data_IF_102822275374
#
_entry.id   IF_102822275374
#
_cell.length_a   1.000
_cell.length_b   1.000
_cell.length_c   1.000
_cell.angle_alpha   90.00
_cell.angle_beta   90.00
_cell.angle_gamma   90.00
#
_symmetry.space_group_name_H-M   'P 1'
#
loop_
_entity.id
_entity.type
_entity.pdbx_description
1 polymer ?
#
# COMPACT_ATOMS: atom_id res chain seq x y z
N UNK A 1 6.99 7.34 1.51
CA UNK A 1 7.57 6.01 0.55
C UNK A 1 8.16 6.83 -1.13
N UNK A 2 9.32 6.50 -1.62
CA UNK A 2 10.02 7.44 -3.13
C UNK A 2 9.31 7.25 -4.32
N UNK A 3 9.16 7.86 -5.37
CA UNK A 3 8.72 7.30 -6.64
C UNK A 3 9.62 5.86 -6.72
N UNK A 4 10.94 6.42 -6.67
CA UNK A 4 11.95 4.90 -6.82
C UNK A 4 11.57 3.84 -6.11
N UNK A 5 11.45 3.91 -4.89
CA UNK A 5 11.29 2.63 -4.15
C UNK A 5 10.08 1.81 -4.81
N UNK A 6 8.74 3.05 -4.53
CA UNK A 6 7.35 2.06 -4.88
C UNK A 6 7.33 1.52 -6.38
N UNK A 7 8.41 2.12 -7.24
CA UNK A 7 8.37 1.55 -8.61
C UNK A 7 9.26 -0.20 -8.59
N UNK A 8 10.19 0.58 -7.97
CA UNK A 8 10.67 -1.61 -7.40
C UNK A 8 10.22 -2.06 -6.82
N UNK A 9 9.46 -1.81 -5.89
CA UNK A 9 8.62 -2.94 -5.16
C UNK A 9 7.54 -3.33 -6.00
N UNK A 10 6.35 -2.36 -6.75
CA UNK A 10 5.57 -3.32 -7.58
C UNK A 10 5.99 -3.95 -8.81
N UNK A 11 7.38 -3.82 -8.73
CA UNK A 11 8.40 -4.23 -10.45
C UNK A 11 8.40 -5.95 -9.48
N UNK A 12 9.10 -6.28 -8.46
CA UNK A 12 9.53 -6.85 -7.77
C UNK A 12 8.23 -7.95 -7.20
N UNK A 13 7.25 -7.46 -7.08
CA UNK A 13 5.86 -7.77 -6.61
C UNK A 13 4.95 -8.62 -7.81
N UNK A 14 5.12 -7.64 -9.10
CA UNK A 14 4.88 -8.60 -10.19
C UNK A 14 5.39 -9.62 -10.55
N UNK A 15 6.70 -9.40 -10.48
CA UNK A 15 7.58 -10.80 -10.61
C UNK A 15 7.34 -11.74 -9.79
N UNK A 16 6.98 -11.62 -8.55
CA UNK A 16 6.61 -12.56 -7.64
C UNK A 16 5.12 -13.04 -7.81
N UNK A 17 4.63 -12.37 -8.77
CA UNK A 17 2.78 -13.10 -8.90
C UNK A 17 2.30 -12.39 -7.81
N UNK A 18 2.25 -11.56 -7.52
CA UNK A 18 1.76 -11.19 -5.95
C UNK A 18 0.79 -9.28 -6.71
N UNK A 19 0.70 -9.10 -7.98
CA UNK A 19 0.19 -8.74 -9.08
C UNK A 19 -1.11 -9.25 -9.56
N UNK A 20 -2.03 -10.89 -9.48
CA UNK A 20 -2.25 -11.54 -10.11
C UNK A 20 -3.50 -11.01 -9.38
N UNK A 21 -4.88 -11.67 -9.61
CA UNK A 21 -5.97 -12.23 -8.68
C UNK A 21 -5.86 -12.46 -7.16
N UNK A 22 -6.37 -12.10 -6.76
CA UNK A 22 -6.44 -12.46 -5.14
C UNK A 22 -5.80 -11.45 -4.49
N UNK A 23 -4.94 -10.44 -4.56
CA UNK A 23 -4.45 -9.99 -3.92
C UNK A 23 -4.99 -7.96 -3.63
N UNK A 24 -4.18 -7.82 -2.71
CA UNK A 24 -5.10 -6.19 -2.89
C UNK A 24 -4.16 -5.04 -2.20
N UNK A 25 -3.38 -4.53 -3.18
CA UNK A 25 -2.50 -3.72 -2.52
C UNK A 25 -3.12 -2.18 -2.55
N UNK A 26 -2.66 -1.05 -1.74
CA UNK A 26 -2.91 0.08 -0.95
C UNK A 26 -1.87 1.14 -0.95
N UNK A 27 -2.03 2.26 -1.56
CA UNK A 27 -0.78 3.08 -1.28
C UNK A 27 -1.71 4.47 -0.97
N UNK A 28 -0.68 5.44 -0.29
CA UNK A 28 -0.83 6.58 0.54
C UNK A 28 -0.48 7.40 -0.05
N UNK A 29 -1.22 8.90 0.36
CA UNK A 29 -0.85 10.20 -0.45
C UNK A 29 0.33 10.18 -0.87
N UNK A 30 1.56 10.07 -0.01
CA UNK A 30 3.34 9.55 -0.52
C UNK A 30 3.11 9.24 -1.48
N UNK A 31 2.84 8.47 -2.07
CA UNK A 31 2.81 7.84 -3.25
C UNK A 31 2.31 8.09 -4.63
N UNK A 32 0.98 8.15 -4.35
CA UNK A 32 -0.18 8.06 -5.03
C UNK A 32 -0.46 9.96 -5.83
N UNK A 33 0.31 11.07 -4.83
CA UNK A 33 0.43 11.70 -5.32
C UNK A 33 1.49 12.33 -6.15
N UNK A 34 2.37 11.49 -6.79
CA UNK A 34 3.16 11.24 -7.67
C UNK A 34 3.46 10.09 -8.79
N UNK A 35 2.27 9.55 -8.69
CA UNK A 35 2.17 8.39 -9.77
C UNK A 35 2.31 9.39 -11.10
N UNK A 36 2.22 10.33 -11.40
CA UNK A 36 2.14 11.53 -12.82
C UNK A 36 3.43 11.27 -13.07
N UNK A 37 4.53 11.18 -11.80
CA UNK A 37 6.09 11.43 -12.45
C UNK A 37 6.85 9.69 -12.40
N UNK A 38 5.61 8.65 -12.40
CA UNK A 38 6.22 7.25 -13.36
C UNK A 38 5.88 7.38 -14.38
N UNK A 39 6.96 6.25 -14.95
CA UNK A 39 7.18 5.65 -16.29
C UNK A 39 5.97 4.95 -16.07
N UNK A 40 5.08 4.54 -17.93
CA UNK A 40 4.00 4.23 -17.64
C UNK A 40 4.04 2.46 -17.78
N UNK A 41 5.61 1.99 -18.05
CA UNK A 41 5.84 0.67 -17.38
C UNK A 41 5.67 0.17 -15.72
N UNK A 42 5.98 1.28 -15.34
CA UNK A 42 5.69 1.15 -13.58
C UNK A 42 4.30 1.59 -13.36
N UNK A 43 3.30 1.94 -13.69
CA UNK A 43 1.97 2.19 -13.88
C UNK A 43 1.70 0.72 -13.88
N UNK A 44 2.26 0.30 -15.69
CA UNK A 44 1.60 -1.24 -15.35
C UNK A 44 1.93 -1.73 -15.01
N UNK A 45 2.98 -2.00 -13.87
CA UNK A 45 3.64 -2.73 -12.55
C UNK A 45 2.32 -2.75 -11.29
N UNK A 46 1.50 -1.83 -11.42
CA UNK A 46 0.37 -1.39 -10.46
C UNK A 46 -1.21 -1.79 -10.76
N UNK A 47 -1.12 -2.36 -11.81
CA UNK A 47 -2.63 -2.30 -12.58
C UNK A 47 -3.16 -2.71 -10.97
N UNK A 48 -4.77 -2.28 -10.77
CA UNK A 48 -5.92 -2.80 -9.56
C UNK A 48 -5.16 -2.38 -8.22
N UNK A 49 -3.40 -1.29 -8.33
CA UNK A 49 -3.68 -0.75 -6.91
C UNK A 49 -5.04 -0.12 -6.76
N UNK A 50 -5.19 0.27 -5.15
CA UNK A 50 -5.83 1.25 -4.99
C UNK A 50 -4.81 2.63 -4.37
N UNK A 51 -5.36 4.00 -4.71
CA UNK A 51 -4.32 5.13 -4.17
C UNK A 51 -5.78 5.66 -3.55
N UNK A 52 -4.80 6.80 -2.43
CA UNK A 52 -5.52 7.74 -1.24
C UNK A 52 -4.85 8.89 -2.14
N UNK A 53 -5.55 9.75 -2.79
CA UNK A 53 -5.27 11.34 -3.01
C UNK A 53 -6.20 12.31 -2.46
N UNK A 54 -5.19 13.56 -1.93
CA UNK A 54 -6.16 14.53 -1.09
C UNK A 54 -6.62 15.54 -2.27
N UNK A 55 -7.74 15.38 -2.22
CA UNK A 55 -8.59 16.39 -3.07
C UNK A 55 -8.16 17.89 -2.89
N UNK A 56 -7.85 18.01 -4.23
CA UNK A 56 -7.57 20.03 -4.63
C UNK A 56 -8.92 20.29 -5.58
N UNK A 57 -9.54 20.67 -5.10
CA UNK A 57 -10.96 21.58 -5.62
C UNK A 57 -10.00 22.37 -7.06
N UNK A 58 -10.33 22.05 -8.16
CA UNK A 58 -10.38 22.74 -9.63
C UNK A 58 -10.68 24.28 -9.34
N UNK A 59 -9.66 25.66 -9.15
CA UNK A 59 -10.30 26.71 -9.28
C UNK A 59 -9.17 26.73 -10.47
N UNK A 60 -10.18 28.27 -11.05
CA UNK A 60 -9.06 29.34 -12.15
C UNK A 60 -7.86 29.85 -11.46
N UNK A 61 -7.31 30.25 -10.30
CA UNK A 61 -6.32 30.65 -9.78
C UNK A 61 -5.46 29.55 -9.77
N UNK A 62 -5.91 28.15 -9.51
CA UNK A 62 -5.25 26.64 -9.62
C UNK A 62 -4.19 26.60 -11.41
N UNK A 63 -5.64 27.08 -12.09
CA UNK A 63 -5.22 26.97 -13.53
C UNK A 63 -4.61 27.69 -13.55
N UNK A 64 -4.53 28.88 -13.55
CA UNK A 64 -3.73 30.02 -13.79
C UNK A 64 -2.13 30.03 -13.54
N UNK A 65 -2.12 29.61 -12.54
CA UNK A 65 -0.45 29.68 -11.58
C UNK A 65 -0.10 27.70 -12.54
N UNK A 66 -0.39 26.88 -12.69
CA UNK A 66 -0.40 25.51 -13.65
C UNK A 66 0.50 26.09 -15.21
N UNK A 67 -0.76 26.92 -15.54
CA UNK A 67 -0.48 27.67 -16.51
C UNK A 67 0.86 28.62 -16.77
N UNK A 68 1.23 29.20 -15.92
CA UNK A 68 2.12 30.28 -15.88
C UNK A 68 3.53 29.20 -15.58
N UNK A 69 3.63 28.22 -14.20
CA UNK A 69 4.96 27.54 -14.19
C UNK A 69 4.82 26.94 -15.17
N UNK A 70 4.39 26.06 -15.93
CA UNK A 70 4.39 25.49 -17.45
C UNK A 70 5.19 26.48 -18.30
N UNK A 71 4.57 27.68 -18.77
CA UNK A 71 5.41 28.22 -19.62
C UNK A 71 6.77 28.83 -19.12
N UNK A 72 7.11 29.00 -17.69
CA UNK A 72 8.22 29.66 -17.29
C UNK A 72 9.34 28.05 -17.46
N UNK A 73 8.75 26.96 -17.31
CA UNK A 73 9.47 25.75 -17.34
C UNK A 73 9.96 25.57 -18.78
N UNK A 74 9.16 25.59 -19.75
CA UNK A 74 9.15 25.33 -21.05
C UNK A 74 10.35 26.38 -21.92
N UNK A 75 10.79 27.65 -20.93
CA UNK A 75 11.33 28.89 -21.80
C UNK A 75 12.64 28.19 -20.58
N UNK A 76 13.10 27.63 -19.60
CA UNK A 76 14.43 26.99 -19.06
C UNK A 76 14.68 26.06 -19.62
N UNK A 77 13.77 24.99 -19.79
CA UNK A 77 14.10 23.72 -20.04
C UNK A 77 13.28 23.30 -21.31
N UNK A 78 13.04 23.68 -22.72
CA UNK A 78 12.58 23.78 -24.11
C UNK A 78 12.43 21.49 -24.34
N UNK A 79 13.66 21.25 -23.69
CA UNK A 79 13.52 20.00 -24.80
C UNK A 79 12.89 18.94 -23.41
N UNK A 80 12.57 19.61 -22.38
CA UNK A 80 11.98 18.60 -21.15
C UNK A 80 9.86 17.97 -21.20
N UNK A 81 10.10 16.83 -20.72
CA UNK A 81 8.68 16.56 -20.71
C UNK A 81 7.56 17.47 -19.83
N UNK A 82 7.24 18.54 -19.64
CA UNK A 82 6.78 19.47 -18.50
C UNK A 82 5.34 18.93 -17.96
N UNK A 83 5.73 18.23 -16.66
CA UNK A 83 4.43 17.94 -15.72
C UNK A 83 3.86 18.90 -15.22
N UNK A 84 2.62 18.41 -15.16
CA UNK A 84 1.46 19.11 -14.55
C UNK A 84 1.69 19.41 -12.77
N UNK A 85 1.70 20.39 -12.07
CA UNK A 85 2.53 21.28 -10.84
C UNK A 85 1.61 19.87 -10.05
N UNK A 86 2.49 19.33 -9.12
CA UNK A 86 2.15 18.23 -7.97
C UNK A 86 1.81 18.93 -7.14
N UNK A 87 0.76 17.89 -6.08
CA UNK A 87 0.06 18.15 -4.91
C UNK A 87 1.40 19.13 -3.89
N UNK A 88 2.62 18.44 -3.92
CA UNK A 88 4.01 18.58 -3.43
C UNK A 88 4.01 20.37 -3.94
N UNK A 89 4.46 21.01 -4.97
CA UNK A 89 4.41 22.34 -5.56
C UNK A 89 3.38 22.72 -5.39
N UNK A 90 1.62 22.19 -5.31
CA UNK A 90 0.65 23.06 -5.25
C UNK A 90 0.66 23.55 -3.46
N UNK A 91 1.28 22.55 -2.61
CA UNK A 91 1.39 23.23 -0.86
C UNK A 91 2.82 24.12 -0.74
N UNK A 92 3.15 23.68 -1.50
CA UNK A 92 4.62 24.76 -1.33
C UNK A 92 4.25 26.13 -1.68
N UNK A 93 3.25 26.59 -2.81
CA UNK A 93 3.21 27.68 -2.74
C UNK A 93 1.77 28.35 -1.86
N UNK A 94 1.21 27.10 -1.57
CA UNK A 94 0.41 27.95 -0.34
C UNK A 94 1.35 28.14 1.09
N UNK A 95 2.16 27.48 0.99
CA UNK A 95 3.20 27.52 2.43
C UNK A 95 3.84 28.79 2.24
N UNK A 96 4.25 29.35 1.06
CA UNK A 96 5.02 30.51 0.83
C UNK A 96 4.06 31.72 1.57
N UNK A 97 2.76 31.30 0.93
CA UNK A 97 1.68 32.55 0.86
C UNK A 97 1.53 32.69 2.62
N UNK A 98 1.78 31.69 3.04
CA UNK A 98 0.91 31.53 4.74
C UNK A 98 2.49 32.25 5.30
N UNK A 99 3.47 31.80 4.95
CA UNK A 99 4.47 32.20 5.79
C UNK A 99 4.79 34.03 4.97
N UNK A 100 4.38 34.15 4.23
CA UNK A 100 4.32 35.79 3.53
C UNK A 100 3.65 36.72 4.47
N UNK A 101 1.94 36.13 4.59
CA UNK A 101 1.40 36.47 5.19
C UNK A 101 1.51 37.06 6.90
N UNK A 102 2.03 36.02 7.06
CA UNK A 102 2.61 35.97 8.43
C UNK A 102 3.87 37.11 8.67
N UNK A 103 4.35 36.63 8.15
CA UNK A 103 5.87 38.10 8.35
C UNK A 103 5.30 39.10 7.94
N UNK A 104 4.23 39.63 7.03
CA UNK A 104 4.17 40.76 7.05
C UNK A 104 3.42 41.48 8.48
N UNK A 105 2.24 40.60 8.62
CA UNK A 105 1.22 40.89 10.13
C UNK A 105 2.15 41.03 11.28
N UNK A 106 3.98 40.67 11.43
CA UNK A 106 4.11 40.68 12.01
C UNK A 106 4.66 42.43 12.01
N UNK A 107 5.25 43.21 10.93
CA UNK A 107 5.79 44.41 10.61
C UNK A 107 6.91 44.80 11.01
N UNK A 108 7.32 45.80 10.69
CA UNK A 108 8.84 45.85 10.66
C UNK A 108 9.67 45.87 12.11
N UNK A 109 10.34 44.94 12.52
CA UNK A 109 10.97 45.49 14.02
C UNK A 109 12.42 44.94 13.89
N UNK A 110 13.10 45.09 15.12
CA UNK A 110 14.54 44.64 15.12
C UNK A 110 14.59 43.06 15.39
N UNK A 111 15.71 42.77 14.68
CA UNK A 111 15.99 41.44 14.64
C UNK A 111 17.10 41.18 15.65
N UNK A 112 16.34 40.75 17.20
CA UNK A 112 17.37 40.84 18.22
C UNK A 112 17.03 39.06 18.68
N UNK A 113 18.17 38.21 18.82
CA UNK A 113 18.54 37.41 19.09
C UNK A 113 18.78 37.41 20.45
N UNK A 114 18.31 36.37 21.44
CA UNK A 114 18.42 36.57 23.00
C UNK A 114 19.61 35.57 23.56
N UNK A 115 20.98 36.24 23.85
CA UNK A 115 21.84 34.78 23.69
C UNK A 115 21.86 34.42 25.03
N UNK A 116 21.82 32.96 24.93
CA UNK A 116 21.70 31.86 26.50
C UNK A 116 22.78 32.26 27.21
N UNK A 117 22.04 32.50 28.53
CA UNK A 117 23.27 32.85 30.01
C UNK A 117 24.10 31.46 29.88
N UNK A 118 25.33 30.63 29.77
CA UNK A 118 25.46 29.67 29.44
C UNK A 118 27.10 29.52 30.36
N UNK A 119 27.41 28.63 31.08
CA UNK A 119 28.92 28.53 31.74
C UNK A 119 29.53 27.93 30.59
N UNK A 120 31.11 28.09 30.61
CA UNK A 120 31.66 27.98 29.82
C UNK A 120 32.22 26.34 29.09
N UNK A 121 31.76 25.33 29.65
CA UNK A 121 31.26 24.17 29.44
C UNK A 121 30.24 23.54 28.80
N UNK A 122 29.50 24.41 28.17
CA UNK A 122 27.99 23.90 27.52
C UNK A 122 28.66 23.48 26.14
N UNK A 123 27.97 22.60 25.61
CA UNK A 123 28.23 21.95 23.87
C UNK A 123 27.41 23.30 23.05
N UNK A 124 28.14 23.20 21.86
CA UNK A 124 27.70 24.14 21.01
C UNK A 124 26.57 24.61 20.39
N UNK A 125 25.46 23.56 20.44
CA UNK A 125 24.01 23.69 20.34
C UNK A 125 23.89 25.10 21.54
N UNK A 126 24.19 24.81 22.63
CA UNK A 126 23.67 26.00 24.06
C UNK A 126 24.22 26.96 23.85
N UNK A 127 25.04 26.90 23.08
CA UNK A 127 25.46 28.55 22.86
C UNK A 127 24.52 29.37 21.98
N UNK A 128 23.66 29.23 20.92
CA UNK A 128 22.64 28.90 20.29
C UNK A 128 21.36 30.62 20.49
N UNK A 129 21.16 31.66 20.63
CA UNK A 129 20.36 32.49 20.56
C UNK A 129 19.32 32.25 20.09
N UNK A 130 18.16 32.47 21.50
CA UNK A 130 16.53 32.64 20.46
C UNK A 130 15.91 33.99 19.97
N UNK A 131 15.66 33.65 19.03
CA UNK A 131 15.08 35.33 18.34
C UNK A 131 14.08 35.19 18.95
N UNK A 132 13.67 36.73 19.38
CA UNK A 132 12.70 37.33 20.04
C UNK A 132 11.19 37.43 18.29
N UNK A 133 11.71 37.11 17.51
CA UNK A 133 11.00 37.53 16.25
C UNK A 133 10.06 35.60 15.97
N UNK A 134 10.60 34.88 16.29
CA UNK A 134 10.22 33.47 16.07
C UNK A 134 9.04 32.78 16.34
N UNK A 135 9.00 33.24 18.10
CA UNK A 135 7.53 32.90 18.24
C UNK A 135 6.50 34.28 18.06
N UNK A 136 6.80 35.33 17.69
CA UNK A 136 6.03 35.93 16.95
C UNK A 136 5.09 35.59 15.30
N UNK A 137 6.31 35.18 15.08
CA UNK A 137 6.29 34.66 13.33
C UNK A 137 5.03 33.42 13.75
N UNK A 138 5.46 32.30 14.43
CA UNK A 138 4.77 31.30 14.51
C UNK A 138 3.83 31.22 14.85
N UNK A 139 3.14 32.57 15.92
CA UNK A 139 2.18 32.88 16.50
C UNK A 139 0.69 33.41 15.40
N UNK A 140 1.76 34.09 14.19
CA UNK A 140 0.95 34.96 13.11
C UNK A 140 0.75 33.13 12.51
N UNK A 141 1.23 32.77 12.02
CA UNK A 141 1.21 31.34 11.10
C UNK A 141 0.11 30.29 11.37
N UNK A 142 0.21 30.53 12.37
CA UNK A 142 -0.74 29.84 13.07
C UNK A 142 -2.26 30.15 13.05
N UNK A 143 -1.86 31.83 12.37
CA UNK A 143 -3.48 31.93 12.97
C UNK A 143 -3.69 32.91 11.60
N UNK A 144 -3.22 32.08 10.63
CA UNK A 144 -2.90 32.52 8.91
C UNK A 144 -4.30 31.77 8.48
N UNK A 145 -5.19 32.40 8.14
CA UNK A 145 -6.34 31.62 7.56
C UNK A 145 -6.88 32.72 6.07
N UNK A 146 -6.58 31.39 4.83
CA UNK A 146 -6.91 32.56 3.18
C UNK A 146 -7.55 30.93 2.53
N UNK A 147 -7.42 31.72 1.19
CA UNK A 147 -8.12 30.78 -0.09
C UNK A 147 -7.00 30.27 -0.49
N UNK A 148 -6.00 29.52 -0.35
CA UNK A 148 -4.94 28.87 -1.35
C UNK A 148 -5.55 27.87 -2.84
N UNK A 149 -4.32 27.72 -3.21
CA UNK A 149 -4.29 26.63 -4.56
C UNK A 149 -5.27 25.36 -4.26
N UNK A 150 -4.89 24.61 -2.72
CA UNK A 150 -5.07 23.34 -2.31
C UNK A 150 -6.32 23.31 -1.33
N UNK A 151 -6.85 24.86 -1.31
CA UNK A 151 -8.11 25.01 -1.21
C UNK A 151 -8.38 25.82 0.04
N UNK A 152 -8.85 25.80 1.19
CA UNK A 152 -8.81 26.44 2.25
C UNK A 152 -7.61 26.41 3.46
N UNK A 153 -6.73 27.21 3.54
CA UNK A 153 -5.68 27.16 4.47
C UNK A 153 -6.17 27.79 5.65
N UNK A 154 -5.64 26.90 6.58
CA UNK A 154 -5.80 26.83 7.82
C UNK A 154 -4.92 25.92 8.76
N UNK A 155 -4.94 26.24 9.93
CA UNK A 155 -4.18 25.23 10.77
C UNK A 155 -4.67 24.88 12.43
N UNK A 156 -4.82 23.63 12.44
CA UNK A 156 -5.65 22.90 13.70
C UNK A 156 -4.46 22.60 14.69
N UNK A 157 -4.00 23.06 15.52
CA UNK A 157 -3.06 22.63 16.28
C UNK A 157 -1.79 22.34 15.30
N UNK A 158 -1.29 23.30 14.55
CA UNK A 158 -0.18 23.52 13.76
C UNK A 158 -0.06 22.58 12.41
N UNK A 159 -1.34 21.85 12.37
CA UNK A 159 -1.83 20.66 10.87
C UNK A 159 -2.43 21.42 10.50
N UNK A 160 -2.08 21.50 8.67
CA UNK A 160 -3.63 21.76 8.27
C UNK A 160 -4.44 21.05 8.21
N UNK A 161 -5.99 21.86 7.96
CA UNK A 161 -6.58 20.42 8.37
C UNK A 161 -7.13 19.95 6.69
N UNK A 162 -7.65 18.91 7.05
CA UNK A 162 -7.53 18.00 5.64
C UNK A 162 -8.89 18.55 4.99
N UNK A 163 -9.11 18.55 3.80
CA UNK A 163 -10.43 19.31 2.85
C UNK A 163 -10.95 18.02 2.40
N UNK A 164 -10.55 16.79 2.51
CA UNK A 164 -10.97 15.20 1.96
C UNK A 164 -9.86 14.62 0.59
N UNK A 165 -10.17 13.46 1.03
CA UNK A 165 -9.77 12.48 -0.20
C UNK A 165 -10.35 11.83 -0.97
N UNK A 166 -9.54 11.97 -2.54
CA UNK A 166 -10.41 10.81 -3.32
C UNK A 166 -9.43 9.26 -3.57
N UNK A 167 -10.39 8.34 -3.51
CA UNK A 167 -9.68 6.90 -3.56
C UNK A 167 -9.99 6.71 -5.02
N UNK A 168 -9.13 6.30 -5.60
CA UNK A 168 -8.24 5.79 -6.38
C UNK A 168 -8.18 4.64 -6.78
N UNK A 169 -8.65 4.00 -8.27
CA UNK A 169 -7.89 2.53 -8.74
C UNK A 169 -6.93 2.83 -9.98
N UNK A 170 -5.87 2.43 -9.55
CA UNK A 170 -4.80 2.63 -10.65
C UNK A 170 -5.16 1.51 -12.04
N UNK A 171 -5.18 2.20 -13.18
CA UNK A 171 -5.97 1.11 -14.29
C UNK A 171 -5.52 1.73 -15.69
N UNK A 172 -4.97 0.86 -16.43
CA UNK A 172 -4.17 1.58 -17.97
C UNK A 172 -3.00 2.27 -16.90
N UNK A 173 -3.18 3.49 -18.36
CA UNK A 173 -2.41 4.32 -18.15
C UNK A 173 -2.90 5.69 -17.06
N UNK A 174 -3.92 5.84 -16.61
CA UNK A 174 -4.61 6.83 -15.65
C UNK A 174 -4.88 6.23 -14.51
N UNK A 175 -5.63 7.44 -13.74
CA UNK A 175 -6.49 7.11 -11.96
C UNK A 175 -7.92 6.95 -12.62
N UNK A 176 -8.45 5.90 -12.20
CA UNK A 176 -9.67 5.80 -11.63
C UNK A 176 -10.86 6.04 -10.74
N UNK A 177 -11.24 7.26 -10.64
CA UNK A 177 -11.97 7.47 -9.05
C UNK A 177 -12.90 6.69 -8.74
N UNK A 178 -13.01 6.09 -7.65
CA UNK A 178 -13.59 5.27 -7.05
C UNK A 178 -14.95 6.51 -6.65
N UNK A 179 -14.39 6.94 -5.94
CA UNK A 179 -15.10 8.10 -3.84
C UNK A 179 -14.59 8.81 -3.81
N UNK A 180 -15.45 9.65 -2.63
CA UNK A 180 -14.71 11.00 -2.28
C UNK A 180 -14.47 10.16 -0.13
N UNK A 181 -13.70 11.35 0.31
CA UNK A 181 -14.19 10.89 1.76
C UNK A 181 -13.84 12.09 2.36
N UNK A 182 -14.55 12.75 3.37
CA UNK A 182 -14.65 13.81 4.04
C UNK A 182 -14.98 13.70 5.79
N UNK A 183 -14.19 14.06 6.15
CA UNK A 183 -14.43 14.11 7.50
C UNK A 183 -15.36 14.34 8.05
N UNK A 184 -16.40 14.92 7.51
CA UNK A 184 -17.28 15.61 8.28
C UNK A 184 -18.89 14.20 7.37
N UNK A 185 -18.37 13.60 6.34
CA UNK A 185 -19.57 12.93 5.51
C UNK A 185 -19.02 11.38 5.49
N UNK A 186 -18.10 11.16 5.46
CA UNK A 186 -17.70 9.98 5.55
C UNK A 186 -16.69 9.50 3.75
N UNK A 187 -17.73 8.48 3.49
CA UNK A 187 -17.49 7.95 1.88
C UNK A 187 -18.78 8.84 1.30
N UNK A 188 -18.63 9.60 0.21
CA UNK A 188 -19.69 10.27 -0.81
C UNK A 188 -19.04 9.60 -2.35
N UNK A 189 -20.02 9.47 -3.19
CA UNK A 189 -20.17 9.77 -4.75
C UNK A 189 -19.18 11.01 -5.16
N UNK A 190 -20.38 12.43 -4.57
CA UNK A 190 -19.46 13.71 -5.43
C UNK A 190 -19.30 14.22 -3.46
N UNK A 191 -17.69 15.35 -4.09
CA UNK A 191 -17.66 16.08 -3.08
C UNK A 191 -18.74 16.88 -3.08
N UNK A 192 -19.81 16.46 -2.87
CA UNK A 192 -21.28 18.00 -2.61
C UNK A 192 -21.53 18.68 -1.69
N UNK A 193 -21.21 19.93 -1.91
CA UNK A 193 -20.66 21.16 -0.79
C UNK A 193 -22.23 20.89 0.01
N UNK A 194 -23.47 20.33 -0.12
CA UNK A 194 -24.48 20.54 0.54
C UNK A 194 -24.33 20.35 2.02
N UNK A 195 -24.83 20.79 3.01
CA UNK A 195 -24.28 20.92 4.66
C UNK A 195 -24.86 19.86 5.10
N UNK A 196 -25.92 19.38 4.34
CA UNK A 196 -26.93 18.53 5.53
C UNK A 196 -26.87 17.23 5.05
N UNK A 197 -25.94 16.34 5.44
CA UNK A 197 -25.98 14.94 4.88
C UNK A 197 -24.95 14.07 5.66
N UNK A 198 -25.77 13.43 6.31
CA UNK A 198 -25.74 12.36 7.29
C UNK A 198 -23.95 11.64 7.08
N UNK A 199 -23.37 11.64 8.20
CA UNK A 199 -21.59 10.34 8.24
C UNK A 199 -22.37 9.21 7.25
N UNK A 200 -21.49 8.55 6.45
CA UNK A 200 -22.10 7.71 5.87
C UNK A 200 -20.31 6.51 5.11
N UNK A 201 -20.60 5.50 5.79
CA UNK A 201 -19.76 4.23 5.49
C UNK A 201 -20.49 3.59 4.39
N UNK A 202 -21.35 4.02 3.44
CA UNK A 202 -22.06 3.12 2.93
C UNK A 202 -21.27 2.60 1.77
N UNK A 203 -20.79 1.40 1.21
CA UNK A 203 -20.67 0.86 0.44
C UNK A 203 -21.03 0.64 -1.10
N UNK A 204 -22.39 1.50 -0.87
CA UNK A 204 -23.58 0.67 -2.08
C UNK A 204 -23.34 1.80 -2.73
N UNK A 205 -23.75 1.31 -4.17
CA UNK A 205 -23.75 2.17 -5.07
C UNK A 205 -22.05 2.78 -5.62
N UNK A 206 -21.20 2.52 -5.03
CA UNK A 206 -19.42 2.33 -5.81
C UNK A 206 -19.38 1.89 -6.51
N UNK A 207 -18.48 2.35 -7.43
CA UNK A 207 -17.96 1.60 -8.70
C UNK A 207 -16.90 0.57 -8.39
N UNK A 208 -17.06 -0.53 -8.91
CA UNK A 208 -16.61 -1.34 -8.29
C UNK A 208 -15.03 -1.19 -8.53
N UNK A 209 -14.21 -1.42 -7.95
CA UNK A 209 -12.85 -1.61 -8.10
C UNK A 209 -12.49 -2.99 -8.97
N UNK A 210 -11.61 -2.69 -9.61
CA UNK A 210 -10.78 -3.78 -10.59
C UNK A 210 -9.39 -4.01 -9.77
N UNK A 211 -9.52 -5.30 -8.83
CA UNK A 211 -7.92 -5.55 -8.71
C UNK A 211 -6.86 -6.20 -9.70
N UNK A 212 -5.87 -6.36 -9.05
CA UNK A 212 -4.37 -7.29 -9.79
C UNK A 212 -5.02 -8.44 -10.28
N UNK A 213 -4.93 -8.47 -11.38
CA UNK A 213 -5.40 -9.25 -12.69
C UNK A 213 -6.67 -9.43 -13.35
N UNK A 214 -6.67 -8.01 -13.30
CA UNK A 214 -7.95 -7.95 -14.03
C UNK A 214 -9.13 -8.14 -12.99
N UNK A 215 -9.11 -8.36 -11.71
CA UNK A 215 -10.73 -9.24 -11.32
C UNK A 215 -11.60 -8.12 -10.63
N UNK A 216 -12.55 -8.42 -10.65
CA UNK A 216 -14.04 -7.39 -9.86
C UNK A 216 -14.55 -7.93 -8.79
N UNK A 217 -13.75 -9.44 -8.56
CA UNK A 217 -13.79 -10.02 -7.40
C UNK A 217 -13.39 -9.84 -6.37
N UNK A 218 -13.75 -9.48 -5.26
CA UNK A 218 -13.03 -8.71 -4.01
C UNK A 218 -11.89 -9.80 -3.25
N UNK A 219 -10.64 -9.47 -3.13
CA UNK A 219 -9.93 -10.60 -2.82
C UNK A 219 -10.20 -10.96 -1.46
N UNK A 220 -10.21 -12.01 -1.03
CA UNK A 220 -10.87 -13.12 -0.15
C UNK A 220 -9.93 -12.77 1.02
N UNK A 221 -8.34 -12.36 0.83
CA UNK A 221 -7.53 -12.29 2.06
C UNK A 221 -5.99 -12.47 1.47
N UNK A 222 -5.01 -13.15 2.36
CA UNK A 222 -3.84 -13.98 2.02
C UNK A 222 -4.18 -14.86 0.78
N UNK A 223 -4.05 -14.74 -0.32
CA UNK A 223 -3.87 -15.43 -1.92
C UNK A 223 -2.22 -15.88 -1.52
N UNK A 224 -2.25 -17.04 -1.33
CA UNK A 224 -1.53 -17.83 -1.46
C UNK A 224 -0.83 -18.04 -2.94
N UNK A 225 0.31 -17.60 -3.57
CA UNK A 225 0.61 -17.94 -4.69
C UNK A 225 0.45 -18.72 -5.12
N UNK A 226 -0.58 -18.74 -6.40
CA UNK A 226 -0.59 -19.93 -7.12
C UNK A 226 0.54 -20.22 -7.77
N UNK A 227 1.24 -19.64 -8.20
CA UNK A 227 2.36 -20.28 -9.25
C UNK A 227 3.61 -20.33 -8.35
N UNK A 228 4.38 -21.14 -8.40
CA UNK A 228 5.93 -21.21 -7.24
C UNK A 228 5.55 -22.18 -6.24
N UNK A 229 5.06 -21.11 -5.69
CA UNK A 229 5.23 -22.08 -4.06
C UNK A 229 3.73 -22.85 -3.69
N UNK A 230 3.51 -23.81 -4.35
CA UNK A 230 2.03 -24.75 -3.77
C UNK A 230 2.17 -24.99 -2.56
N UNK A 231 1.50 -24.93 -1.13
CA UNK A 231 1.46 -25.77 0.24
C UNK A 231 1.61 -27.14 -0.34
N UNK A 232 3.36 -27.73 -0.05
CA UNK A 232 3.35 -29.63 -0.02
C UNK A 232 3.23 -29.94 1.11
N UNK A 233 2.44 -31.55 0.94
CA UNK A 233 1.78 -31.54 2.26
C UNK A 233 2.58 -33.60 2.42
N UNK A 234 3.48 -33.52 2.84
CA UNK A 234 4.48 -34.90 3.17
C UNK A 234 2.66 -36.07 3.58
N UNK A 235 2.67 -37.17 2.81
CA UNK A 235 1.92 -38.43 3.58
C UNK A 235 2.61 -39.39 3.75
N UNK A 236 2.79 -39.73 4.87
CA UNK A 236 3.44 -40.99 5.03
C UNK A 236 2.64 -42.64 4.39
N UNK A 237 4.05 -43.20 4.13
CA UNK A 237 3.32 -44.34 3.41
C UNK A 237 3.24 -45.71 4.46
N UNK A 238 2.28 -46.22 4.80
CA UNK A 238 1.88 -47.34 5.96
C UNK A 238 1.73 -48.91 4.90
N UNK A 239 2.24 -49.55 5.31
CA UNK A 239 1.65 -50.80 5.13
C UNK A 239 0.17 -51.35 5.31
N UNK A 240 -0.01 -51.24 6.84
CA UNK A 240 -0.76 -51.37 7.90
C UNK A 240 -2.57 -50.64 7.78
N UNK A 241 -2.84 -49.84 8.38
CA UNK A 241 -4.25 -49.48 8.65
C UNK A 241 -4.27 -48.14 7.69
N UNK A 242 -4.94 -48.56 6.03
CA UNK A 242 -4.90 -48.04 5.41
C UNK A 242 -6.48 -47.06 4.58
N UNK A 243 -7.08 -47.03 6.34
CA UNK A 243 -8.61 -46.48 6.91
C UNK A 243 -8.07 -44.61 6.95
N UNK A 244 -6.73 -44.59 7.31
CA UNK A 244 -6.36 -43.18 8.05
C UNK A 244 -5.77 -42.85 6.66
N UNK A 245 -4.79 -43.23 6.19
CA UNK A 245 -3.74 -43.14 5.26
C UNK A 245 -3.82 -44.20 3.90
N UNK A 246 -3.92 -43.38 3.16
CA UNK A 246 -3.85 -44.49 1.83
C UNK A 246 -3.05 -44.25 1.06
N UNK A 247 -2.27 -45.02 0.17
CA UNK A 247 -1.22 -44.39 -1.14
C UNK A 247 -1.17 -45.06 -1.92
N UNK A 248 -1.36 -45.26 -2.94
CA UNK A 248 -1.99 -46.14 -4.41
C UNK A 248 -0.73 -45.66 -5.21
N UNK A 249 -0.37 -46.85 -5.98
CA UNK A 249 0.55 -46.62 -6.86
C UNK A 249 0.47 -47.05 -7.85
N UNK A 250 1.06 -46.56 -9.25
CA UNK A 250 0.94 -47.06 -10.80
C UNK A 250 1.98 -48.27 -11.13
N UNK A 251 1.80 -49.41 -10.97
CA UNK A 251 2.24 -50.79 -11.11
C UNK A 251 3.68 -50.50 -12.39
N UNK A 252 3.40 -49.19 -13.51
CA UNK A 252 4.20 -49.28 -14.76
C UNK A 252 5.56 -47.85 -14.67
N UNK A 253 4.71 -47.38 -13.82
CA UNK A 253 5.52 -45.60 -13.92
C UNK A 253 6.20 -45.65 -12.13
N UNK A 254 5.76 -45.92 -10.97
CA UNK A 254 6.07 -46.16 -9.63
C UNK A 254 5.56 -44.41 -9.50
N UNK A 255 4.56 -44.15 -10.30
CA UNK A 255 4.29 -43.03 -9.85
C UNK A 255 2.41 -43.08 -8.68
N UNK A 256 2.81 -41.92 -7.62
CA UNK A 256 1.41 -41.86 -6.85
C UNK A 256 0.17 -42.23 -7.94
N UNK A 257 -0.31 -42.75 -7.99
CA UNK A 257 -2.25 -42.82 -8.62
C UNK A 257 -2.95 -42.37 -7.37
N UNK A 258 -3.20 -42.19 -6.08
CA UNK A 258 -4.05 -41.93 -5.45
C UNK A 258 -3.17 -41.74 -4.14
N UNK A 259 -3.57 -40.94 -3.48
CA UNK A 259 -3.79 -40.62 -1.86
C UNK A 259 -4.95 -40.09 -1.64
N UNK A 260 -5.08 -40.49 -0.21
CA UNK A 260 -6.71 -40.30 0.52
C UNK A 260 -6.86 -40.86 1.65
N UNK A 261 -8.24 -41.52 2.50
CA UNK A 261 -7.74 -41.87 4.00
C UNK A 261 -8.38 -40.82 4.83
N UNK A 262 -8.79 -41.27 5.87
CA UNK A 262 -9.77 -40.53 6.46
C UNK A 262 -9.22 -39.13 6.90
N UNK A 263 -8.07 -39.01 7.73
CA UNK A 263 -7.02 -37.83 7.97
C UNK A 263 -7.05 -36.78 6.69
N UNK A 264 -6.49 -37.53 5.23
CA UNK A 264 -6.79 -36.35 4.18
C UNK A 264 -7.94 -36.05 4.06
N UNK A 265 -9.16 -36.86 4.37
CA UNK A 265 -10.55 -36.40 4.16
C UNK A 265 -10.83 -35.21 4.77
N UNK A 266 -10.63 -35.26 6.33
CA UNK A 266 -10.85 -34.91 7.00
C UNK A 266 -10.27 -33.41 6.60
N UNK A 267 -8.58 -33.37 6.97
CA UNK A 267 -7.69 -32.10 6.03
C UNK A 267 -8.37 -31.46 4.84
N UNK A 268 -8.73 -32.04 3.97
CA UNK A 268 -9.35 -31.87 2.58
C UNK A 268 -10.65 -30.62 3.27
N UNK A 269 -11.61 -31.28 4.37
CA UNK A 269 -12.90 -31.01 4.49
C UNK A 269 -12.83 -29.52 5.13
N UNK A 270 -11.58 -29.52 6.53
CA UNK A 270 -11.13 -28.48 6.56
C UNK A 270 -10.75 -27.25 5.87
N UNK A 271 -9.96 -27.69 4.92
CA UNK A 271 -9.67 -26.89 3.79
C UNK A 271 -11.06 -26.14 2.93
N UNK A 272 -11.77 -26.89 2.75
CA UNK A 272 -13.04 -26.62 2.55
C UNK A 272 -14.10 -25.31 2.67
N UNK A 273 -13.64 -25.54 4.56
CA UNK A 273 -14.46 -24.44 5.18
C UNK A 273 -14.04 -23.20 5.20
N UNK A 274 -12.08 -23.29 5.02
CA UNK A 274 -11.36 -22.08 5.06
C UNK A 274 -11.97 -20.48 4.51
N UNK A 275 -12.16 -19.76 4.76
CA UNK A 275 -12.93 -18.34 3.80
C UNK A 275 -11.66 -18.03 2.88
N UNK A 276 -10.56 -18.49 2.65
CA UNK A 276 -9.60 -18.81 1.71
C UNK A 276 -9.33 -20.29 0.63
N UNK A 277 -9.02 -19.46 -0.19
CA UNK A 277 -8.54 -20.55 -1.22
C UNK A 277 -7.29 -21.06 -0.66
N UNK A 278 -7.10 -22.81 -0.67
CA UNK A 278 -5.81 -23.53 0.06
C UNK A 278 -5.61 -24.33 -0.94
N UNK A 279 -4.89 -24.67 -2.31
CA UNK A 279 -4.46 -25.71 -3.32
C UNK A 279 -2.97 -26.48 -3.07
N UNK A 280 -3.18 -27.26 -1.62
CA UNK A 280 -2.57 -28.01 -1.62
C UNK A 280 -1.60 -29.06 -2.76
N UNK A 281 -0.67 -29.55 -2.47
CA UNK A 281 0.14 -30.73 -3.31
C UNK A 281 0.72 -31.69 -2.15
N UNK A 282 -0.75 -32.61 -2.49
CA UNK A 282 0.28 -33.97 -1.80
C UNK A 282 0.77 -34.50 -2.41
N UNK A 283 2.17 -35.58 -1.59
CA UNK A 283 3.15 -36.09 -1.90
C UNK A 283 3.21 -37.09 -0.94
N UNK A 284 3.51 -38.36 -1.74
CA UNK A 284 4.10 -39.67 -0.47
C UNK A 284 5.49 -39.34 -0.28
N UNK A 285 5.92 -39.46 0.83
CA UNK A 285 6.97 -39.84 1.77
C UNK A 285 7.28 -41.47 1.74
N UNK A 286 7.73 -41.51 0.10
CA UNK A 286 8.25 -42.51 -0.55
C UNK A 286 10.08 -42.94 -0.98
N UNK A 287 10.40 -44.27 -1.05
CA UNK A 287 11.48 -44.37 -1.62
C UNK A 287 10.92 -44.91 -3.18
N UNK A 288 11.82 -44.43 -4.41
CA UNK A 288 11.52 -44.73 -5.74
C UNK A 288 11.06 -46.59 -5.90
N UNK A 289 10.58 -47.37 -4.60
CA UNK A 289 10.41 -48.60 -4.91
C UNK A 289 9.13 -48.48 -4.25
N UNK A 290 8.67 -47.62 -3.71
CA UNK A 290 7.19 -46.97 -3.45
C UNK A 290 7.27 -47.20 -1.47
N UNK A 291 8.05 -47.68 -0.97
CA UNK A 291 8.16 -48.27 0.34
C UNK A 291 8.46 -47.14 1.13
N UNK A 292 8.10 -47.24 2.28
CA UNK A 292 8.29 -45.52 3.28
C UNK A 292 9.60 -45.16 3.20
N UNK A 293 9.55 -43.81 3.00
CA UNK A 293 11.08 -42.98 3.05
C UNK A 293 11.30 -43.11 4.34
N UNK A 294 10.81 -42.95 5.49
CA UNK A 294 11.12 -43.17 6.45
C UNK A 294 10.25 -43.21 7.96
N UNK A 295 11.03 -43.07 9.33
CA UNK A 295 9.80 -43.16 9.90
C UNK A 295 8.90 -41.64 10.07
N UNK A 296 7.81 -41.77 10.89
CA UNK A 296 6.60 -40.58 10.94
C UNK A 296 7.60 -39.05 11.66
N UNK A 297 8.66 -39.72 12.45
CA UNK A 297 9.16 -38.61 13.26
C UNK A 297 10.37 -37.71 12.51
N UNK A 298 10.94 -38.82 11.22
CA UNK A 298 11.59 -38.15 10.28
C UNK A 298 11.15 -37.66 9.47
N UNK A 299 9.85 -37.92 9.05
CA UNK A 299 9.04 -36.78 7.96
C UNK A 299 8.33 -35.29 8.64
N UNK A 300 8.12 -35.56 10.04
CA UNK A 300 8.34 -34.14 11.04
C UNK A 300 9.40 -33.35 10.91
N UNK A 301 10.43 -34.04 11.36
CA UNK A 301 11.83 -33.49 11.19
C UNK A 301 11.89 -32.54 9.91
N UNK A 302 11.80 -33.13 8.22
CA UNK A 302 11.95 -32.81 7.28
C UNK A 302 11.22 -31.22 7.43
N UNK A 303 9.58 -31.44 7.41
CA UNK A 303 9.07 -30.16 7.67
C UNK A 303 9.60 -28.94 8.42
N UNK A 304 10.13 -28.91 9.44
CA UNK A 304 11.22 -28.15 10.18
C UNK A 304 12.14 -27.76 9.38
N UNK A 305 12.84 -28.68 8.69
CA UNK A 305 14.52 -28.57 7.94
C UNK A 305 14.23 -27.61 6.81
N UNK A 306 13.07 -28.01 5.94
CA UNK A 306 12.92 -27.33 5.00
C UNK A 306 12.02 -25.44 5.38
N UNK A 307 11.32 -25.33 6.33
CA UNK A 307 11.14 -24.70 6.88
C UNK A 307 11.54 -23.51 7.28
N UNK A 308 13.09 -24.12 7.56
CA UNK A 308 14.42 -23.05 7.94
C UNK A 308 15.45 -22.89 6.62
N UNK A 309 15.45 -23.70 5.74
CA UNK A 309 15.82 -23.63 3.93
C UNK A 309 15.49 -22.71 3.06
N UNK A 310 14.20 -22.86 3.22
CA UNK A 310 13.25 -22.48 2.04
C UNK A 310 11.77 -21.56 2.09
N UNK A 311 11.20 -20.99 1.31
CA UNK A 311 10.36 -20.09 1.54
C UNK A 311 9.03 -20.69 1.56
N UNK A 312 8.91 -22.56 1.51
CA UNK A 312 8.42 -23.28 1.26
C UNK A 312 7.53 -23.76 2.62
N UNK A 313 6.40 -23.81 2.75
CA UNK A 313 5.86 -24.22 3.76
C UNK A 313 5.61 -25.71 3.93
N UNK A 314 5.66 -26.58 4.29
CA UNK A 314 5.47 -28.19 4.54
C UNK A 314 4.70 -28.81 5.25
N UNK A 315 3.69 -29.13 5.79
CA UNK A 315 2.82 -29.65 6.27
C UNK A 315 2.94 -31.38 6.32
N UNK A 316 2.89 -31.78 7.64
CA UNK A 316 2.96 -33.71 7.93
C UNK A 316 1.62 -34.16 7.91
N UNK A 317 0.87 -34.60 7.32
CA UNK A 317 -0.75 -35.16 7.96
C UNK A 317 -0.60 -36.36 8.57
N UNK A 318 -0.95 -36.64 10.16
CA UNK A 318 -0.96 -37.63 10.62
C UNK A 318 -2.04 -38.63 11.05
N UNK A 319 -1.98 -39.80 10.91
CA UNK A 319 -3.15 -40.86 11.35
C UNK A 319 -2.33 -40.90 12.89
N UNK A 320 -3.36 -40.58 13.74
CA UNK A 320 -3.34 -40.99 15.47
C UNK A 320 -3.28 -42.17 15.52
#
# INVERSE_FOLDING_TARGET
MTVSLGSRLFAIAKEASMMTEGYAWIITDGLSSMLDLMTPSTIDSMQGVLAIKPYIPRSKDLEDVEMRCKRELLLKEPNNKVNELNLFGIRAYDTTWALAMAVERVGPMNYRFLKPQTSENSTDLATLGTSEMGPRILTKILNTSFKGLSGKFYLVEGQLESSGFQILNVIGKGERVIRYWTPTKGLSQELDVAKNVAYSTSMANLRKPIWPGNSITKPQGWAISTEGNTLRIGVPVKQGFQEFVKVKWDSQTNNTTYIGGFSIDVFCGVLGELPFAVNPQLKAYANADGSSAGSYDELVSEVDRHQENTTVHSLAVAAL
#
